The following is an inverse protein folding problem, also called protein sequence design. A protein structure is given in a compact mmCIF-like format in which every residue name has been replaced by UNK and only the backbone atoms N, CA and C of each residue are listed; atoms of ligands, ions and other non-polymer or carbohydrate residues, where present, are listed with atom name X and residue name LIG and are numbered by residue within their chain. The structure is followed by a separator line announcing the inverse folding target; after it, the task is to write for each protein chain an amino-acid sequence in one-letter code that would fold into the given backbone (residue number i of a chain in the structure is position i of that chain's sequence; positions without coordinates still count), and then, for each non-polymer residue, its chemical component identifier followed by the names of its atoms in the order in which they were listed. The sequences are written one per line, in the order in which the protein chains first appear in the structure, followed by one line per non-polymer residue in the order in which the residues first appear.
data_IF_792802542762
#
_entry.id   IF_792802542762
#
_cell.length_a   1.000
_cell.length_b   1.000
_cell.length_c   1.000
_cell.angle_alpha   90.00
_cell.angle_beta   90.00
_cell.angle_gamma   90.00
#
_symmetry.space_group_name_H-M   'P 1'
#
loop_
_entity.id
_entity.type
_entity.pdbx_description
1 polymer ?
#
# COMPACT_ATOMS: atom_id res chain seq x y z
N UNK A 1 -0.35 0.62 31.06
CA UNK A 1 0.27 0.41 29.25
C UNK A 1 -0.73 0.40 28.33
N UNK A 2 -1.36 1.03 27.71
CA UNK A 2 -2.35 0.54 26.43
C UNK A 2 -1.85 0.55 25.10
N UNK A 3 -0.99 -0.86 24.25
CA UNK A 3 -0.03 -0.55 23.46
C UNK A 3 -0.86 0.12 22.18
N UNK A 4 -0.28 0.81 20.98
CA UNK A 4 -0.96 1.19 19.91
C UNK A 4 0.05 0.32 18.83
N UNK A 5 -0.88 0.06 18.09
CA UNK A 5 -0.39 -0.97 16.76
C UNK A 5 -0.58 -0.56 15.54
N UNK A 6 0.53 -0.46 14.22
CA UNK A 6 -0.30 -0.89 13.02
C UNK A 6 -0.31 -2.33 12.50
N UNK A 7 -1.26 -2.43 11.79
CA UNK A 7 -1.54 -3.61 10.95
C UNK A 7 -2.16 -4.08 9.55
N UNK A 8 -1.35 -4.87 8.92
CA UNK A 8 -1.31 -5.36 7.77
C UNK A 8 -2.48 -5.90 7.30
N UNK A 9 -3.58 -5.72 7.08
CA UNK A 9 -4.70 -6.50 6.31
C UNK A 9 -5.20 -6.85 5.36
N UNK A 10 -5.73 -8.05 5.46
CA UNK A 10 -7.03 -8.12 3.79
C UNK A 10 -8.42 -7.83 4.02
N UNK A 11 -8.69 -6.68 3.44
CA UNK A 11 -9.91 -6.24 3.47
C UNK A 11 -11.26 -7.48 2.95
N UNK A 12 -11.06 -8.52 2.13
CA UNK A 12 -11.51 -9.81 2.03
C UNK A 12 -11.78 -10.73 2.98
N UNK A 13 -10.67 -10.33 3.25
CA UNK A 13 -10.46 -11.71 4.97
C UNK A 13 -11.48 -11.10 6.43
N UNK A 14 -10.99 -9.47 6.60
CA UNK A 14 -11.95 -8.76 7.41
C UNK A 14 -13.61 -9.18 7.13
N UNK A 15 -13.66 -8.44 5.95
CA UNK A 15 -15.43 -8.53 5.17
C UNK A 15 -15.86 -10.08 5.30
N UNK A 16 -15.28 -10.99 5.29
CA UNK A 16 -15.84 -12.30 5.83
C UNK A 16 -15.98 -12.58 7.29
N UNK A 17 -15.33 -11.70 8.34
CA UNK A 17 -15.44 -11.77 9.46
C UNK A 17 -16.11 -10.87 10.06
N UNK A 18 -16.56 -10.14 10.04
CA UNK A 18 -17.04 -8.45 10.45
C UNK A 18 -17.57 -8.28 12.12
N UNK A 19 -18.00 -9.53 12.58
CA UNK A 19 -18.20 -10.03 13.97
C UNK A 19 -17.34 -9.76 14.62
N UNK A 20 -16.21 -9.72 14.09
CA UNK A 20 -14.41 -9.42 15.28
C UNK A 20 -13.88 -8.16 14.68
N UNK A 21 -14.84 -6.91 14.26
CA UNK A 21 -14.07 -5.46 14.20
C UNK A 21 -14.07 -5.15 15.26
N UNK A 22 -14.55 -5.49 16.99
CA UNK A 22 -14.56 -5.09 18.03
C UNK A 22 -13.26 -5.22 18.64
N UNK A 23 -12.69 -6.54 18.14
CA UNK A 23 -11.46 -7.20 18.69
C UNK A 23 -10.18 -6.45 17.87
N UNK A 24 -10.38 -5.69 16.47
CA UNK A 24 -9.08 -5.18 16.28
C UNK A 24 -8.63 -3.71 17.30
N UNK A 25 -10.07 -2.97 17.66
CA UNK A 25 -10.25 -2.21 18.61
C UNK A 25 -9.36 -2.22 20.26
N UNK A 26 -10.09 -3.53 20.22
CA UNK A 26 -9.49 -3.65 21.95
C UNK A 26 -8.19 -4.51 22.10
N UNK A 27 -7.72 -4.77 20.29
CA UNK A 27 -6.22 -5.43 20.99
C UNK A 27 -5.60 -3.69 20.25
N UNK A 28 -6.25 -2.62 20.46
CA UNK A 28 -5.16 -1.49 20.25
C UNK A 28 -4.55 -1.49 18.87
N UNK A 29 -5.16 -2.06 18.11
CA UNK A 29 -4.99 -1.87 16.61
C UNK A 29 -5.28 -0.70 16.82
N UNK A 30 -4.77 0.99 16.10
CA UNK A 30 -4.98 2.15 15.95
C UNK A 30 -5.15 2.72 13.98
N UNK A 31 -3.79 1.42 13.23
CA UNK A 31 -3.66 1.90 12.41
C UNK A 31 -3.65 0.90 10.77
N UNK A 32 -4.83 0.40 9.77
CA UNK A 32 -4.91 -0.76 9.13
C UNK A 32 -4.59 -0.34 7.70
N UNK A 33 -3.45 -1.34 7.55
CA UNK A 33 -3.04 -1.09 5.86
C UNK A 33 -3.98 -2.32 5.13
N UNK A 34 -4.74 -1.80 4.40
CA UNK A 34 -5.74 -2.85 3.42
C UNK A 34 -4.54 -2.56 1.97
N UNK A 35 -4.09 -3.71 1.80
CA UNK A 35 -3.90 -4.18 0.30
C UNK A 35 -5.10 -4.54 -0.58
N UNK A 36 -5.57 -3.70 -1.77
CA UNK A 36 -6.67 -3.81 -2.02
C UNK A 36 -6.42 -4.30 -3.76
N UNK A 37 -5.23 -3.94 -3.83
CA UNK A 37 -4.91 -3.36 -5.25
C UNK A 37 -5.57 -3.53 -6.56
N UNK A 38 -6.94 -3.83 -6.24
CA UNK A 38 -7.75 -3.29 -7.49
C UNK A 38 -9.24 -3.58 -6.55
N UNK A 39 -10.27 -2.81 -7.23
CA UNK A 39 -11.80 -3.35 -7.30
C UNK A 39 -12.21 -3.88 -8.26
N UNK A 40 -11.41 -4.67 -9.40
CA UNK A 40 -11.94 -5.03 -10.36
C UNK A 40 -12.11 -6.44 -10.20
N UNK A 41 -12.85 -7.35 -10.13
CA UNK A 41 -13.24 -8.67 -10.24
C UNK A 41 -12.82 -9.36 -11.10
N UNK A 42 -12.31 -9.42 -12.26
CA UNK A 42 -11.64 -9.75 -12.64
C UNK A 42 -9.90 -10.35 -12.42
N UNK A 43 -9.28 -8.77 -11.83
CA UNK A 43 -8.03 -8.67 -11.42
C UNK A 43 -7.43 -9.22 -10.04
N UNK A 44 -8.80 -9.23 -9.21
CA UNK A 44 -9.20 -9.98 -7.83
C UNK A 44 -8.98 -11.49 -7.74
N UNK A 45 -9.44 -11.90 -9.38
CA UNK A 45 -9.62 -13.08 -9.06
C UNK A 45 -8.19 -13.89 -9.64
N UNK A 46 -7.47 -13.21 -10.21
CA UNK A 46 -6.08 -13.84 -11.51
C UNK A 46 -5.26 -13.49 -10.24
N UNK A 47 -5.13 -12.55 -9.03
CA UNK A 47 -4.09 -12.42 -8.04
C UNK A 47 -4.99 -12.99 -6.63
N UNK A 48 -5.73 -13.70 -7.05
CA UNK A 48 -5.87 -14.79 -6.05
C UNK A 48 -6.49 -13.43 -4.51
N UNK A 49 -6.48 -12.62 -4.77
CA UNK A 49 -7.31 -11.77 -3.82
C UNK A 49 -9.21 -11.65 -3.91
N UNK A 50 -10.00 -12.38 -2.85
CA UNK A 50 -11.27 -12.57 -2.79
C UNK A 50 -11.75 -11.36 -2.49
N UNK A 51 -13.57 -11.43 -2.72
CA UNK A 51 -14.50 -10.34 -2.59
C UNK A 51 -14.73 -9.82 -3.84
N UNK A 52 -16.20 -9.77 -4.01
CA UNK A 52 -16.86 -8.66 -4.90
C UNK A 52 -16.60 -7.34 -4.23
N UNK A 53 -16.45 -6.50 -5.30
CA UNK A 53 -16.13 -4.92 -5.26
C UNK A 53 -16.97 -4.20 -3.93
N UNK A 54 -18.58 -4.89 -4.59
CA UNK A 54 -19.41 -3.79 -3.48
C UNK A 54 -19.15 -4.55 -2.29
N UNK A 55 -18.64 -5.70 -1.88
CA UNK A 55 -18.66 -6.33 -0.63
C UNK A 55 -17.45 -5.66 0.29
N UNK A 56 -16.30 -5.13 -0.53
CA UNK A 56 -15.32 -4.76 -0.03
C UNK A 56 -15.86 -3.11 0.16
N UNK A 57 -16.48 -2.09 -0.74
CA UNK A 57 -16.85 -1.02 -0.56
C UNK A 57 -17.79 -1.10 0.71
N UNK A 58 -18.57 -2.19 1.02
CA UNK A 58 -19.14 -2.23 1.78
C UNK A 58 -18.28 -2.74 3.20
N UNK A 59 -17.27 -3.35 3.38
CA UNK A 59 -16.19 -3.57 4.49
C UNK A 59 -15.84 -2.46 4.85
N UNK A 60 -15.35 -1.19 4.03
CA UNK A 60 -14.59 -0.47 4.26
C UNK A 60 -15.77 0.84 4.73
N UNK A 61 -16.77 0.66 4.29
CA UNK A 61 -18.13 2.02 5.02
C UNK A 61 -18.51 1.69 6.66
N UNK A 62 -18.11 -0.25 6.54
CA UNK A 62 -18.92 -0.79 8.04
C UNK A 62 -17.26 -0.42 8.39
N UNK A 63 -15.96 -0.46 8.03
CA UNK A 63 -14.77 0.03 8.98
C UNK A 63 -14.62 1.52 9.34
N UNK A 64 -15.18 2.32 8.75
CA UNK A 64 -15.33 3.87 9.07
C UNK A 64 -16.32 4.24 10.13
N UNK A 65 -17.23 3.50 9.84
CA UNK A 65 -18.77 3.45 11.22
C UNK A 65 -18.20 2.91 11.88
N UNK A 66 -17.63 1.51 12.33
CA UNK A 66 -17.04 1.25 13.62
C UNK A 66 -15.82 1.56 14.14
N UNK A 67 -15.10 1.79 13.55
CA UNK A 67 -13.84 2.44 13.79
C UNK A 67 -13.58 4.26 13.14
N UNK A 68 -14.34 4.33 13.47
CA UNK A 68 -14.15 6.28 13.54
C UNK A 68 -12.45 6.91 13.69
N UNK A 69 -11.79 6.27 14.64
CA UNK A 69 -10.67 7.06 14.71
C UNK A 69 -9.75 6.07 14.35
N UNK A 70 -10.18 5.34 13.84
CA UNK A 70 -8.73 4.56 13.18
C UNK A 70 -8.52 5.20 11.78
N UNK A 71 -6.73 4.90 11.93
CA UNK A 71 -6.50 5.40 10.68
C UNK A 71 -6.04 4.52 9.50
N UNK A 72 -7.17 4.42 8.37
CA UNK A 72 -7.07 3.77 7.43
C UNK A 72 -6.35 3.81 5.83
N UNK A 73 -5.85 3.18 5.13
CA UNK A 73 -4.81 3.53 4.43
C UNK A 73 -5.25 2.22 3.52
N UNK A 74 -5.85 2.31 2.07
CA UNK A 74 -5.36 1.53 0.70
C UNK A 74 -4.33 1.66 -0.11
N UNK A 75 -4.25 0.85 -0.24
CA UNK A 75 -3.05 0.62 -1.27
C UNK A 75 -3.88 -0.35 -2.61
N UNK A 76 -3.37 0.47 -3.87
CA UNK A 76 -4.21 0.27 -5.38
C UNK A 76 -2.30 -0.40 -5.74
N UNK A 77 -2.93 -1.14 -7.27
CA UNK A 77 -1.68 -1.35 -8.13
C UNK A 77 -2.11 -0.94 -9.66
N UNK A 78 -1.23 0.03 -10.17
CA UNK A 78 -1.18 -0.14 -11.41
C UNK A 78 -1.00 -1.28 -12.30
N UNK A 79 -1.49 -1.22 -13.42
CA UNK A 79 -1.10 -1.89 -14.57
C UNK A 79 -1.52 -3.58 -14.19
N UNK A 80 -2.26 -3.54 -13.54
CA UNK A 80 -2.49 -5.55 -13.14
C UNK A 80 -3.48 -5.55 -14.60
N UNK A 81 -2.95 -6.97 -15.05
CA UNK A 81 -3.78 -7.58 -16.40
C UNK A 81 -5.37 -7.22 -15.98
N UNK A 82 -6.23 -7.22 -17.55
CA UNK A 82 -7.63 -6.61 -17.00
C UNK A 82 -8.70 -6.22 -16.27
N UNK A 83 -7.51 -5.35 -16.14
CA UNK A 83 -7.95 -3.85 -15.35
C UNK A 83 -7.96 -2.83 -16.38
N UNK A 84 -8.09 -1.73 -16.01
CA UNK A 84 -8.78 -0.76 -16.88
C UNK A 84 -8.37 0.52 -16.14
N UNK A 85 -8.18 1.63 -16.99
CA UNK A 85 -7.75 3.39 -16.70
C UNK A 85 -9.22 4.02 -16.29
N UNK A 86 -10.31 3.62 -17.20
CA UNK A 86 -11.48 3.75 -16.24
C UNK A 86 -12.21 2.89 -15.04
N UNK A 87 -12.01 1.93 -15.00
CA UNK A 87 -12.16 0.88 -13.70
C UNK A 87 -11.45 1.77 -12.60
N UNK A 88 -10.44 1.90 -12.62
CA UNK A 88 -9.43 2.42 -11.44
C UNK A 88 -9.94 3.98 -10.98
N UNK A 89 -10.11 4.89 -11.75
CA UNK A 89 -10.64 6.41 -11.88
C UNK A 89 -12.20 6.24 -11.02
N UNK A 90 -12.79 5.03 -11.02
CA UNK A 90 -14.26 5.07 -11.03
C UNK A 90 -14.06 4.36 -9.45
N UNK A 91 -13.59 3.99 -9.50
CA UNK A 91 -13.27 3.52 -7.96
C UNK A 91 -12.17 4.32 -7.19
N UNK A 92 -11.43 5.33 -7.41
CA UNK A 92 -10.57 6.16 -6.67
C UNK A 92 -11.65 7.05 -6.87
N UNK A 93 -12.58 7.51 -7.27
CA UNK A 93 -13.83 8.68 -7.47
C UNK A 93 -14.48 8.12 -5.94
N UNK A 94 -15.11 6.58 -5.78
CA UNK A 94 -15.49 6.21 -5.12
C UNK A 94 -15.09 6.52 -4.18
N UNK A 95 -13.39 6.28 -3.29
CA UNK A 95 -13.64 6.17 -2.25
C UNK A 95 -13.29 7.70 -1.63
N UNK A 96 -12.56 8.72 -2.88
CA UNK A 96 -12.88 9.91 -2.58
C UNK A 96 -14.22 10.61 -1.83
N UNK A 97 -15.38 10.69 -3.04
CA UNK A 97 -16.62 11.12 -2.70
C UNK A 97 -17.05 10.68 -1.31
N UNK A 98 -16.88 9.48 -1.05
CA UNK A 98 -17.55 8.74 0.29
C UNK A 98 -16.82 8.81 1.22
N UNK A 99 -15.30 9.33 1.04
CA UNK A 99 -13.89 9.05 2.25
C UNK A 99 -14.04 8.28 2.95
N UNK A 100 -13.88 6.93 1.95
CA UNK A 100 -14.20 5.26 2.92
C UNK A 100 -13.01 4.97 3.39
N UNK A 101 -11.84 6.04 3.23
CA UNK A 101 -10.43 5.62 4.02
C UNK A 101 -9.70 7.11 4.49
N UNK A 102 -8.97 7.10 5.10
CA UNK A 102 -8.32 8.45 6.32
C UNK A 102 -7.32 8.62 4.75
N UNK A 103 -6.71 8.09 4.17
CA UNK A 103 -5.37 7.71 2.72
C UNK A 103 -5.37 6.67 2.08
N UNK A 104 -5.42 6.64 0.93
CA UNK A 104 -4.84 5.86 -0.41
C UNK A 104 -3.77 5.96 -1.10
N UNK A 105 -3.39 4.98 -1.45
CA UNK A 105 -2.16 5.18 -2.69
C UNK A 105 -1.94 3.88 -3.77
N UNK A 106 -1.42 4.48 -4.68
CA UNK A 106 -1.52 3.78 -5.80
C UNK A 106 0.27 3.43 -6.53
N UNK A 107 0.36 2.28 -6.55
CA UNK A 107 1.65 2.32 -6.97
C UNK A 107 2.15 1.52 -8.61
N UNK A 108 2.94 1.89 -9.59
CA UNK A 108 2.98 0.76 -10.58
C UNK A 108 3.28 -0.40 -10.31
N UNK A 109 2.85 -1.66 -10.77
CA UNK A 109 3.06 -2.50 -11.06
C UNK A 109 4.76 -2.68 -11.21
N UNK A 110 5.70 -3.40 -10.45
CA UNK A 110 6.77 -3.58 -10.58
C UNK A 110 7.05 -5.31 -10.62
N UNK A 111 8.05 -6.04 -11.40
CA UNK A 111 8.28 -7.27 -11.68
C UNK A 111 9.58 -7.18 -10.97
N UNK A 112 10.13 -8.33 -10.47
CA UNK A 112 11.27 -8.09 -10.34
C UNK A 112 12.06 -10.32 -10.59
N UNK A 113 13.35 -9.45 -10.29
CA UNK A 113 14.48 -10.82 -10.22
C UNK A 113 15.10 -11.10 -9.67
N UNK A 114 15.16 -12.06 -8.01
CA UNK A 114 15.63 -11.90 -7.24
C UNK A 114 16.62 -12.60 -7.42
N UNK A 115 17.81 -12.42 -7.32
CA UNK A 115 19.23 -13.12 -7.74
C UNK A 115 19.65 -13.75 -6.61
N UNK A 116 19.69 -12.78 -5.68
CA UNK A 116 20.20 -14.34 -4.42
C UNK A 116 18.64 -15.35 -3.48
N UNK A 117 17.87 -15.18 -3.82
CA UNK A 117 16.47 -15.34 -3.26
C UNK A 117 15.39 -15.69 -4.10
N UNK A 118 15.26 -16.96 -5.01
CA UNK A 118 13.41 -16.71 -5.76
C UNK A 118 12.68 -17.08 -4.98
N UNK A 119 12.88 -17.37 -4.05
CA UNK A 119 11.47 -18.18 -3.19
C UNK A 119 10.86 -16.85 -2.69
N UNK A 120 11.45 -15.63 -3.02
CA UNK A 120 10.65 -14.90 -2.78
C UNK A 120 10.05 -13.76 -3.88
N UNK A 121 10.18 -14.29 -4.89
CA UNK A 121 9.84 -14.10 -6.06
C UNK A 121 8.07 -14.22 -6.09
N UNK A 122 6.95 -13.19 -5.94
CA UNK A 122 5.80 -13.48 -6.62
C UNK A 122 5.73 -14.33 -7.40
N UNK A 123 4.15 -15.14 -7.70
CA UNK A 123 3.48 -16.20 -8.55
C UNK A 123 3.71 -15.26 -10.07
N UNK A 124 3.36 -13.59 -10.28
CA UNK A 124 3.69 -13.03 -11.45
C UNK A 124 4.79 -12.38 -11.52
N UNK A 125 5.69 -12.53 -10.71
CA UNK A 125 7.44 -12.76 -11.18
C UNK A 125 7.97 -13.77 -11.76
N UNK A 126 7.41 -14.80 -10.91
CA UNK A 126 7.83 -16.52 -11.56
C UNK A 126 7.14 -16.48 -12.76
N UNK A 127 6.55 -16.56 -13.05
CA UNK A 127 5.94 -16.71 -14.60
C UNK A 127 4.65 -15.45 -15.55
N UNK A 128 5.60 -14.20 -15.25
CA UNK A 128 4.99 -12.82 -16.11
C UNK A 128 3.81 -13.52 -17.46
N UNK A 129 4.36 -13.98 -18.16
CA UNK A 129 3.78 -14.78 -19.27
C UNK A 129 2.17 -15.65 -18.80
N UNK A 130 2.33 -16.23 -17.64
CA UNK A 130 0.96 -16.91 -17.55
C UNK A 130 -0.07 -15.88 -17.23
N UNK A 131 0.53 -14.95 -16.73
CA UNK A 131 -0.35 -13.78 -15.85
C UNK A 131 -1.16 -12.46 -17.01
N UNK A 132 -0.26 -12.61 -18.10
CA UNK A 132 -0.71 -11.74 -19.54
C UNK A 132 0.60 -10.59 -19.85
N UNK A 133 1.89 -10.60 -19.09
CA UNK A 133 2.81 -10.21 -19.34
C UNK A 133 4.03 -10.35 -20.27
N UNK A 134 4.48 -9.38 -21.14
CA UNK A 134 5.06 -9.57 -22.31
C UNK A 134 6.73 -8.86 -21.29
N UNK A 135 7.37 -9.58 -21.11
CA UNK A 135 8.79 -8.66 -20.48
C UNK A 135 9.49 -7.87 -21.67
N UNK A 136 9.86 -6.63 -22.05
CA UNK A 136 10.06 -5.97 -22.72
C UNK A 136 11.76 -5.71 -22.61
N UNK A 137 12.72 -5.89 -21.49
CA UNK A 137 13.39 -5.33 -20.57
C UNK A 137 13.98 -5.49 -19.25
N UNK A 138 15.20 -4.91 -18.87
CA UNK A 138 15.62 -4.35 -17.74
C UNK A 138 15.23 -3.01 -17.44
N UNK A 139 14.99 -2.38 -15.93
CA UNK A 139 14.60 -1.05 -15.45
C UNK A 139 16.14 -1.14 -15.07
N UNK A 140 16.02 -1.01 -13.68
CA UNK A 140 16.66 -1.10 -12.84
C UNK A 140 17.60 -1.98 -11.66
N UNK A 141 18.65 -2.19 -11.56
CA UNK A 141 19.56 -2.94 -10.61
C UNK A 141 19.66 -1.94 -9.21
N UNK A 142 19.43 -2.69 -8.11
CA UNK A 142 19.29 -2.61 -6.82
C UNK A 142 20.86 -3.75 -6.47
N UNK A 143 21.60 -3.57 -6.87
CA UNK A 143 22.58 -5.07 -6.07
C UNK A 143 22.71 -4.92 -4.54
N UNK A 144 22.65 -4.04 -3.99
CA UNK A 144 22.26 -4.14 -2.82
C UNK A 144 21.48 -4.93 -1.67
N UNK A 145 20.57 -4.90 -2.44
CA UNK A 145 19.31 -5.50 -2.34
C UNK A 145 18.85 -6.76 -2.93
N UNK A 146 19.68 -7.20 -3.74
CA UNK A 146 20.12 -8.58 -4.62
C UNK A 146 18.32 -8.16 -5.71
N UNK A 147 17.83 -6.89 -6.21
CA UNK A 147 16.89 -7.12 -6.56
C UNK A 147 17.44 -6.46 -8.44
N UNK A 148 16.83 -7.05 -9.23
CA UNK A 148 16.71 -6.16 -10.68
C UNK A 148 15.34 -6.10 -10.98
N UNK A 149 14.62 -5.09 -11.90
CA UNK A 149 13.08 -4.70 -12.31
C UNK A 149 13.27 -4.99 -13.51
N UNK A 150 11.75 -5.28 -13.73
CA UNK A 150 12.24 -5.75 -15.46
C UNK A 150 11.00 -4.40 -16.08
N UNK A 151 11.23 -4.59 -17.51
CA UNK A 151 9.98 -3.42 -17.60
C UNK A 151 9.02 -4.56 -18.61
N UNK A 152 8.14 -4.19 -18.70
CA UNK A 152 7.17 -4.80 -19.00
C UNK A 152 5.95 -4.31 -19.91
N UNK A 153 4.85 -5.08 -20.65
CA UNK A 153 3.66 -4.20 -20.59
C UNK A 153 2.90 -5.35 -20.90
N UNK A 154 1.56 -5.55 -20.85
CA UNK A 154 0.01 -6.13 -21.16
C UNK A 154 -0.77 -5.78 -22.06
N UNK A 155 -2.05 -6.08 -22.24
CA UNK A 155 -3.29 -6.09 -22.79
C UNK A 155 -3.25 -4.55 -22.86
N UNK A 156 -3.21 -3.45 -21.76
CA UNK A 156 -3.95 -2.33 -21.93
C UNK A 156 -3.11 -1.17 -21.85
N UNK A 157 -1.61 -1.26 -21.42
CA UNK A 157 -0.73 -0.86 -20.74
C UNK A 157 0.45 -1.27 -20.23
N UNK A 158 1.56 -0.43 -20.51
CA UNK A 158 2.92 -0.97 -20.09
C UNK A 158 3.84 -0.28 -18.78
N UNK A 159 4.62 -0.52 -18.21
CA UNK A 159 5.34 -0.06 -17.51
C UNK A 159 5.30 1.48 -17.16
N UNK A 160 6.01 2.14 -18.08
CA UNK A 160 6.31 3.30 -17.80
C UNK A 160 5.11 4.47 -18.26
N UNK A 161 4.16 3.81 -19.13
CA UNK A 161 2.29 4.50 -18.81
C UNK A 161 1.51 3.94 -17.35
N UNK A 162 1.95 2.90 -17.05
CA UNK A 162 1.53 2.71 -15.25
C UNK A 162 2.29 3.73 -14.37
N UNK A 163 3.71 3.94 -14.23
CA UNK A 163 4.28 4.94 -13.36
C UNK A 163 3.42 6.35 -13.22
N UNK A 164 3.24 6.73 -14.76
CA UNK A 164 2.32 8.06 -15.25
C UNK A 164 1.36 8.00 -14.37
N UNK A 165 0.47 7.02 -14.53
CA UNK A 165 -0.91 6.77 -14.24
C UNK A 165 -1.00 7.04 -12.97
N UNK A 166 -0.24 6.12 -11.74
CA UNK A 166 -0.09 6.20 -10.45
C UNK A 166 0.24 7.21 -10.04
N UNK A 167 0.98 8.15 -10.53
CA UNK A 167 1.44 9.37 -10.02
C UNK A 167 0.06 10.65 -10.13
N UNK A 168 -0.60 10.48 -11.29
CA UNK A 168 -1.41 11.53 -11.41
C UNK A 168 -2.68 10.52 -10.23
N UNK A 169 -3.07 9.48 -10.04
CA UNK A 169 -3.74 8.85 -9.34
C UNK A 169 -3.67 8.83 -8.06
N UNK A 170 -2.15 8.96 -7.48
CA UNK A 170 -1.77 8.92 -6.08
C UNK A 170 -2.16 10.46 -5.69
N UNK A 171 -1.82 11.23 -6.65
CA UNK A 171 -1.94 13.00 -6.53
C UNK A 171 -3.60 13.02 -6.26
N UNK A 172 -4.73 12.77 -7.17
CA UNK A 172 -5.91 12.65 -7.09
C UNK A 172 -6.54 12.32 -6.06
N UNK A 173 -5.99 10.82 -4.98
CA UNK A 173 -6.51 10.21 -3.86
C UNK A 173 -6.00 11.26 -2.74
N UNK A 174 -4.88 12.02 -2.78
CA UNK A 174 -3.79 12.96 -1.72
C UNK A 174 -4.54 13.50 -1.42
N UNK A 175 -4.96 14.38 -3.11
CA UNK A 175 -5.88 15.72 -2.85
C UNK A 175 -7.28 15.77 -2.25
N UNK A 176 -8.10 14.26 -2.72
CA UNK A 176 -9.19 13.83 -2.20
C UNK A 176 -9.33 13.71 -1.09
N UNK A 177 -8.74 12.86 -0.11
CA UNK A 177 -8.60 12.40 0.80
C UNK A 177 -8.56 13.26 2.30
N UNK A 178 -8.67 12.62 3.36
CA UNK A 178 -8.20 13.33 4.67
C UNK A 178 -6.83 13.43 4.47
N UNK A 179 -6.13 12.66 4.56
CA UNK A 179 -4.57 12.65 4.73
C UNK A 179 -3.71 11.97 3.16
N UNK A 180 -2.47 12.32 3.23
CA UNK A 180 -1.48 11.85 2.40
C UNK A 180 -0.65 10.90 2.59
N UNK A 181 -0.67 10.55 4.19
CA UNK A 181 0.41 9.66 4.70
C UNK A 181 -0.21 8.35 4.11
N UNK A 182 0.76 7.53 4.54
CA UNK A 182 1.10 5.89 4.90
C UNK A 182 0.18 5.66 6.19
N UNK A 183 0.47 4.49 6.61
CA UNK A 183 0.17 3.97 7.81
C UNK A 183 1.60 4.27 8.23
N UNK A 184 2.65 3.75 7.64
CA UNK A 184 3.90 3.61 8.14
C UNK A 184 4.68 4.76 8.29
N UNK A 185 4.04 5.65 8.08
CA UNK A 185 4.41 7.69 8.24
C UNK A 185 3.70 7.84 9.76
N UNK A 186 2.19 7.35 9.37
CA UNK A 186 1.56 7.40 10.79
C UNK A 186 2.07 6.78 12.02
N UNK A 187 2.65 5.21 11.93
CA UNK A 187 2.88 4.77 13.05
C UNK A 187 4.45 5.35 13.57
N UNK A 188 5.03 5.62 12.65
CA UNK A 188 6.53 6.73 12.98
C UNK A 188 6.17 7.81 13.73
N UNK A 189 5.36 8.67 13.01
CA UNK A 189 4.66 9.84 14.29
C UNK A 189 4.35 9.62 15.37
N UNK A 190 3.90 8.75 15.44
CA UNK A 190 2.97 8.41 16.85
C UNK A 190 3.92 7.78 17.59
N UNK A 191 4.91 6.85 17.31
CA UNK A 191 5.87 6.98 17.83
C UNK A 191 7.13 7.32 18.52
N UNK A 192 7.14 8.89 17.73
CA UNK A 192 8.11 9.90 17.60
C UNK A 192 7.82 10.65 19.26
N UNK A 193 6.38 11.21 19.12
CA UNK A 193 5.81 12.12 19.85
C UNK A 193 5.13 11.35 21.09
N UNK A 194 4.83 10.48 21.64
CA UNK A 194 4.29 9.23 22.05
C UNK A 194 2.70 9.51 22.50
N UNK A 195 2.11 10.59 21.77
CA UNK A 195 0.38 10.80 21.58
C UNK A 195 -0.22 10.41 20.47
N UNK A 196 -1.41 10.81 20.49
CA UNK A 196 -2.19 10.63 19.65
C UNK A 196 -2.50 12.00 19.15
N UNK A 197 -1.22 12.25 17.82
CA UNK A 197 -1.76 13.64 16.72
C UNK A 197 -3.04 14.09 16.27
N UNK A 198 -3.58 15.20 16.39
CA UNK A 198 -4.97 14.96 16.01
C UNK A 198 -4.59 15.14 14.86
N UNK A 199 -5.53 14.73 14.03
CA UNK A 199 -5.23 14.35 12.30
C UNK A 199 -5.11 15.38 11.57
N UNK A 200 -5.61 16.83 11.66
CA UNK A 200 -5.75 18.46 10.71
C UNK A 200 -3.79 18.62 11.56
N UNK A 201 -3.25 17.80 12.07
CA UNK A 201 -1.86 18.84 12.31
C UNK A 201 -1.04 17.90 11.66
N UNK A 202 -1.39 16.37 11.12
CA UNK A 202 -0.21 16.03 9.88
C UNK A 202 0.33 16.64 8.96
N UNK A 203 -0.61 17.19 8.22
CA UNK A 203 0.57 18.30 7.17
C UNK A 203 1.21 19.06 7.49
N UNK A 204 1.68 20.08 8.42
CA UNK A 204 2.71 20.25 9.05
C UNK A 204 3.63 19.60 10.26
N UNK A 205 3.23 18.25 10.45
CA UNK A 205 4.39 17.30 10.62
C UNK A 205 4.79 16.76 9.81
N UNK A 206 4.45 16.41 8.98
CA UNK A 206 5.23 15.55 7.73
C UNK A 206 6.57 15.88 7.03
N UNK A 207 6.55 16.78 6.91
CA UNK A 207 8.35 17.36 6.62
C UNK A 207 9.48 17.04 7.80
N UNK A 208 8.40 17.05 9.62
CA UNK A 208 9.86 17.02 10.48
C UNK A 208 9.40 15.23 10.55
N UNK A 209 8.64 14.53 10.12
CA UNK A 209 8.39 13.03 10.32
C UNK A 209 9.36 12.39 9.26
N UNK A 210 8.99 12.68 8.32
CA UNK A 210 10.52 12.38 6.67
C UNK A 210 11.70 12.46 7.00
N UNK A 211 11.86 14.17 7.40
CA UNK A 211 13.55 14.12 8.02
C UNK A 211 13.98 13.52 9.42
N UNK A 212 12.83 13.32 10.17
CA UNK A 212 13.14 12.60 11.23
C UNK A 212 13.09 11.06 10.98
N UNK A 213 12.72 10.50 10.39
CA UNK A 213 12.77 9.14 9.73
C UNK A 213 14.16 8.55 8.85
N UNK A 214 14.43 9.83 7.74
CA UNK A 214 15.60 9.69 7.35
C UNK A 214 16.71 9.83 8.42
N UNK A 215 16.90 10.36 9.81
CA UNK A 215 17.90 10.75 10.32
C UNK A 215 18.23 9.97 11.04
N UNK A 216 17.02 9.05 11.49
CA UNK A 216 16.75 7.43 11.80
C UNK A 216 17.45 6.40 11.59
N UNK A 217 16.94 6.48 9.84
CA UNK A 217 17.39 5.22 9.12
C UNK A 217 19.28 5.51 8.96
N UNK A 218 19.91 6.57 8.72
CA UNK A 218 21.16 6.81 8.41
C UNK A 218 21.84 6.85 9.66
N UNK A 219 21.31 7.11 11.03
CA UNK A 219 21.66 6.89 12.26
C UNK A 219 21.80 5.05 12.26
N UNK A 220 20.92 4.12 11.90
CA UNK A 220 20.54 3.13 12.04
C UNK A 220 21.68 2.75 11.03
N UNK A 221 21.46 2.73 9.94
CA UNK A 221 22.66 2.02 8.92
C UNK A 221 24.13 2.45 9.23
N UNK A 222 24.21 3.63 9.82
CA UNK A 222 25.96 3.96 10.25
C UNK A 222 26.39 3.22 11.33
N UNK A 223 25.46 2.93 12.34
CA UNK A 223 25.37 1.74 13.62
C UNK A 223 25.82 0.40 13.25
N UNK A 224 24.96 0.30 12.12
CA UNK A 224 24.87 -1.42 11.50
C UNK A 224 26.69 -1.51 10.57
N UNK A 225 27.11 -0.68 9.71
CA UNK A 225 28.27 -0.35 9.24
C UNK A 225 29.36 -0.36 10.08
N UNK A 226 29.65 0.44 11.40
CA UNK A 226 30.59 0.10 12.32
C UNK A 226 30.34 -1.06 12.84
N UNK A 227 29.33 -1.94 13.10
CA UNK A 227 29.15 -3.03 13.71
C UNK A 227 30.11 -4.08 12.93
N UNK A 228 29.78 -3.91 11.38
CA UNK A 228 30.24 -4.94 10.34
C UNK A 228 31.97 -4.48 10.17
N UNK A 229 32.33 -3.20 11.04
CA UNK A 229 33.50 -3.18 10.38
C UNK A 229 34.38 -3.08 11.19
N UNK A 230 33.66 -3.99 12.74
CA UNK A 230 34.38 -4.36 13.42
C UNK A 230 34.60 -5.50 13.94
N UNK A 231 34.72 -6.41 12.68
CA UNK A 231 34.75 -7.96 12.71
C UNK A 231 36.17 -8.07 11.99
#
# INVERSE_FOLDING_TARGET
FKPSFGAFARLDVLGAKTHQIDLIQKAGIETLFFGIESFNPNVTKLIRKGGKPDKLMDTLRLFKKELPDAFTYANFIMGLTGDSEESIWKHGKMLVDEQLVTSAGCNALRLYENLENPDVESNIDKDPAKFGYELTGQDKEWPELGYTSKTWKNDWIDVHKAEELSKEHDKFLGDGLESVFTSHEISGLSAMFGDRLPWGNYNTLVPMANRGQTLMLNKYIKNKSMFLKGK
#
